data_IF_590537929195
#
_entry.id   IF_590537929195
#
_cell.length_a   1.000
_cell.length_b   1.000
_cell.length_c   1.000
_cell.angle_alpha   90.00
_cell.angle_beta   90.00
_cell.angle_gamma   90.00
#
_symmetry.space_group_name_H-M   'P 1'
#
loop_
_entity.id
_entity.type
_entity.pdbx_description
1 polymer ?
#
# COMPACT_ATOMS: atom_id res chain seq x y z
N UNK A 1 -18.94 -25.78 -34.75
CA UNK A 1 -17.02 -25.44 -34.58
C UNK A 1 -17.09 -23.64 -33.64
N UNK A 2 -17.05 -23.68 -32.53
CA UNK A 2 -16.58 -22.95 -31.80
C UNK A 2 -15.13 -22.38 -32.40
N UNK A 3 -15.50 -21.12 -32.92
CA UNK A 3 -14.26 -19.90 -33.24
C UNK A 3 -13.95 -19.63 -31.64
N UNK A 4 -12.27 -19.85 -30.99
CA UNK A 4 -11.71 -19.53 -29.86
C UNK A 4 -11.86 -18.15 -29.96
N UNK A 5 -12.47 -17.36 -28.96
CA UNK A 5 -12.55 -15.96 -28.92
C UNK A 5 -10.97 -15.43 -28.62
N UNK A 6 -10.21 -15.18 -29.32
CA UNK A 6 -9.10 -14.61 -29.25
C UNK A 6 -9.55 -12.79 -28.74
N UNK A 7 -8.55 -13.13 -27.41
CA UNK A 7 -8.64 -11.17 -26.63
C UNK A 7 -7.68 -11.16 -26.89
N UNK A 8 -7.16 -9.75 -27.28
CA UNK A 8 -6.08 -9.18 -27.48
C UNK A 8 -5.38 -9.09 -25.86
N UNK A 9 -4.21 -9.28 -26.08
CA UNK A 9 -3.27 -8.90 -25.14
C UNK A 9 -3.58 -7.22 -24.06
N UNK A 10 -3.86 -6.47 -24.74
CA UNK A 10 -4.13 -5.34 -24.76
C UNK A 10 -5.04 -5.41 -23.52
N UNK A 11 -6.25 -5.96 -24.16
CA UNK A 11 -7.74 -5.91 -23.93
C UNK A 11 -7.58 -6.45 -22.60
N UNK A 12 -7.07 -8.09 -22.47
CA UNK A 12 -7.30 -8.52 -21.91
C UNK A 12 -6.52 -7.69 -20.24
N UNK A 13 -5.06 -7.02 -20.19
CA UNK A 13 -4.67 -6.29 -19.37
C UNK A 13 -5.48 -4.96 -18.79
N UNK A 14 -6.21 -4.97 -19.49
CA UNK A 14 -6.97 -3.15 -19.80
C UNK A 14 -8.08 -4.01 -18.19
N UNK A 15 -9.07 -4.73 -19.15
CA UNK A 15 -9.73 -5.62 -18.36
C UNK A 15 -9.74 -5.96 -16.44
N UNK A 16 -8.44 -6.55 -16.51
CA UNK A 16 -7.56 -7.09 -15.11
C UNK A 16 -7.46 -5.67 -14.49
N UNK A 17 -6.80 -4.68 -14.75
CA UNK A 17 -7.08 -3.11 -14.53
C UNK A 17 -7.59 -2.64 -14.02
N UNK A 18 -8.81 -2.57 -14.77
CA UNK A 18 -10.16 -2.57 -14.27
C UNK A 18 -11.31 -2.88 -13.64
N UNK A 19 -11.01 -4.06 -13.30
CA UNK A 19 -11.44 -5.33 -12.38
C UNK A 19 -10.84 -5.06 -11.00
N UNK A 20 -9.57 -5.26 -10.93
CA UNK A 20 -8.75 -4.48 -9.92
C UNK A 20 -8.95 -3.31 -9.06
N UNK A 21 -9.04 -2.14 -10.25
CA UNK A 21 -9.72 -0.73 -9.25
C UNK A 21 -10.93 -0.57 -8.66
N UNK A 22 -11.95 -1.54 -9.83
CA UNK A 22 -13.35 -1.68 -9.01
C UNK A 22 -13.09 -2.41 -7.69
N UNK A 23 -12.42 -3.41 -7.31
CA UNK A 23 -12.76 -3.56 -6.53
C UNK A 23 -11.80 -2.99 -4.93
N UNK A 24 -10.79 -2.51 -5.37
CA UNK A 24 -10.07 -1.30 -4.44
C UNK A 24 -11.26 -0.13 -4.25
N UNK A 25 -11.90 0.58 -5.18
CA UNK A 25 -12.67 1.55 -5.26
C UNK A 25 -13.75 1.28 -4.32
N UNK A 26 -14.40 -0.34 -3.89
CA UNK A 26 -15.48 -0.95 -2.91
C UNK A 26 -14.58 -0.84 -1.31
N UNK A 27 -13.56 -0.41 -1.50
CA UNK A 27 -12.69 -0.52 0.19
C UNK A 27 -12.99 0.86 0.83
N UNK A 28 -13.30 0.74 2.22
CA UNK A 28 -13.44 2.27 2.59
C UNK A 28 -12.42 2.82 2.54
N UNK A 29 -12.00 4.13 2.47
CA UNK A 29 -10.45 4.19 2.29
C UNK A 29 -9.21 4.87 3.41
N UNK A 30 -8.45 5.12 3.23
CA UNK A 30 -7.30 4.87 4.43
C UNK A 30 -6.45 6.69 4.10
N UNK A 31 -6.22 6.86 5.38
CA UNK A 31 -4.88 8.25 4.70
C UNK A 31 -3.83 7.84 5.61
N UNK A 32 -2.76 7.94 4.94
CA UNK A 32 -1.42 8.08 5.58
C UNK A 32 -0.59 9.27 5.39
N UNK A 33 -0.06 9.85 6.58
CA UNK A 33 0.20 11.73 6.20
C UNK A 33 1.66 11.57 7.25
N UNK A 34 2.46 12.27 6.49
CA UNK A 34 3.60 12.60 7.48
C UNK A 34 3.01 14.01 8.20
N UNK A 35 4.32 13.86 9.66
CA UNK A 35 3.51 15.03 10.23
C UNK A 35 4.88 15.39 11.22
N UNK A 36 5.21 16.60 11.93
CA UNK A 36 6.55 16.65 12.77
C UNK A 36 6.95 15.68 13.56
N UNK A 37 6.40 14.66 14.17
CA UNK A 37 6.55 13.60 14.67
C UNK A 37 6.33 12.50 14.45
N UNK A 38 6.22 11.81 13.00
CA UNK A 38 6.21 10.51 12.15
C UNK A 38 5.15 10.50 11.45
N UNK A 39 4.14 9.82 11.30
CA UNK A 39 3.87 9.28 10.37
C UNK A 39 2.19 8.91 11.27
N UNK A 40 1.07 9.54 10.79
CA UNK A 40 -0.11 9.09 11.23
C UNK A 40 -0.59 8.10 9.92
N UNK A 41 -1.90 6.92 10.72
CA UNK A 41 -2.30 5.94 9.56
C UNK A 41 -4.13 6.22 10.54
N UNK A 42 -5.08 6.50 9.64
CA UNK A 42 -6.07 6.65 9.77
C UNK A 42 -6.81 6.04 8.37
N UNK A 43 -7.75 5.29 8.88
CA UNK A 43 -8.38 4.71 8.43
C UNK A 43 -10.03 4.06 9.20
N UNK A 44 -11.04 4.49 8.44
CA UNK A 44 -12.41 4.03 8.40
C UNK A 44 -12.60 2.62 8.82
N UNK A 45 -12.17 1.64 9.75
CA UNK A 45 -12.78 -0.01 10.43
C UNK A 45 -13.75 -0.21 11.23
N UNK A 46 -14.83 -0.26 11.07
CA UNK A 46 -15.87 -1.04 11.69
C UNK A 46 -16.16 -1.82 12.16
N UNK A 47 -14.78 -3.19 11.49
CA UNK A 47 -14.43 -4.22 12.15
C UNK A 47 -13.29 -4.44 13.26
N UNK A 48 -13.54 -5.04 14.61
CA UNK A 48 -13.12 -6.08 15.51
C UNK A 48 -11.72 -6.53 14.84
N UNK A 49 -12.14 -6.99 14.28
CA UNK A 49 -11.08 -8.51 13.63
C UNK A 49 -10.34 -8.31 12.21
N UNK A 50 -10.35 -6.88 11.57
CA UNK A 50 -9.76 -6.65 10.21
C UNK A 50 -8.75 -5.21 10.83
N UNK A 51 -7.58 -6.19 10.17
CA UNK A 51 -6.49 -4.76 10.52
C UNK A 51 -6.27 -4.21 9.21
N UNK A 52 -6.46 -2.96 8.58
CA UNK A 52 -5.70 -2.03 8.03
C UNK A 52 -4.69 -1.57 7.63
N UNK A 53 -4.19 -1.85 9.09
CA UNK A 53 -2.93 -1.16 9.62
C UNK A 53 -2.28 -1.59 10.45
N UNK A 54 -0.65 -2.41 10.34
CA UNK A 54 -0.23 -2.77 10.96
C UNK A 54 1.23 -2.71 10.66
N UNK A 55 2.06 -3.04 11.63
CA UNK A 55 3.50 -2.90 12.38
C UNK A 55 4.33 -4.68 11.34
N UNK A 56 4.97 -3.73 10.18
CA UNK A 56 5.64 -4.89 9.34
C UNK A 56 7.41 -5.27 10.31
N UNK A 57 7.72 -4.25 10.83
CA UNK A 57 9.34 -4.47 11.42
C UNK A 57 9.29 -2.86 11.53
N UNK A 58 10.05 -3.09 13.51
CA UNK A 58 11.09 -1.79 13.65
C UNK A 58 10.25 -0.72 13.62
N UNK A 59 10.43 -0.07 12.91
CA UNK A 59 9.98 1.28 12.00
C UNK A 59 9.13 1.31 11.06
N UNK A 60 8.89 0.31 10.39
CA UNK A 60 8.23 0.04 9.72
C UNK A 60 6.69 -0.68 9.21
N UNK A 61 5.73 0.44 9.05
CA UNK A 61 4.48 0.04 8.81
C UNK A 61 4.13 -0.13 7.64
N UNK A 62 2.90 -1.12 7.68
CA UNK A 62 1.85 -1.86 6.25
C UNK A 62 0.46 -0.72 6.42
N UNK A 63 0.24 -0.08 5.44
CA UNK A 63 -1.25 -0.09 5.43
C UNK A 63 -1.78 -0.60 3.99
N UNK A 64 -3.22 -1.10 4.14
CA UNK A 64 -3.77 -1.61 2.35
C UNK A 64 -5.01 -1.45 2.67
N UNK A 65 -5.50 -1.60 1.80
CA UNK A 65 -6.79 -1.06 1.31
C UNK A 65 -7.38 -2.27 -0.17
N UNK A 66 -8.62 -2.36 -0.04
CA UNK A 66 -9.32 -3.73 -1.43
C UNK A 66 -9.61 -4.77 -0.54
N UNK A 67 -9.16 -6.00 -0.55
CA UNK A 67 -10.05 -7.71 -0.57
C UNK A 67 -8.86 -7.83 0.72
N UNK A 68 -9.68 -8.02 1.86
CA UNK A 68 -8.81 -8.37 3.10
C UNK A 68 -7.98 -9.64 3.07
N UNK A 69 -8.34 -10.80 2.36
CA UNK A 69 -7.48 -12.35 2.52
C UNK A 69 -6.45 -11.35 1.73
N UNK A 70 -6.72 -11.22 0.59
CA UNK A 70 -5.17 -10.86 -0.45
C UNK A 70 -4.29 -10.25 0.54
N UNK A 71 -4.26 -8.76 1.03
CA UNK A 71 -3.60 -7.87 1.77
C UNK A 71 -2.99 -8.30 2.92
N UNK A 72 -4.01 -9.49 3.59
CA UNK A 72 -3.49 -10.29 5.03
C UNK A 72 -2.06 -11.15 4.20
N UNK A 73 -2.64 -11.90 3.73
CA UNK A 73 -1.26 -12.62 2.66
C UNK A 73 0.04 -12.43 2.50
N UNK A 74 -0.14 -10.66 1.95
CA UNK A 74 0.70 -9.82 1.62
C UNK A 74 1.22 -9.23 2.91
N UNK A 75 0.54 -8.68 4.38
CA UNK A 75 1.20 -8.01 5.22
C UNK A 75 1.94 -9.47 6.20
N UNK A 76 1.51 -10.64 6.17
CA UNK A 76 2.31 -11.90 6.85
C UNK A 76 3.38 -11.83 6.04
N UNK A 77 3.31 -12.56 4.29
CA UNK A 77 4.96 -12.65 3.73
C UNK A 77 5.79 -11.29 3.95
N UNK A 78 5.27 -9.94 4.24
CA UNK A 78 6.69 -8.93 4.45
C UNK A 78 6.44 -8.86 5.79
N UNK A 79 6.03 -9.31 6.54
CA UNK A 79 6.62 -9.41 8.42
C UNK A 79 7.93 -10.90 8.12
N UNK A 80 7.75 -12.22 7.27
CA UNK A 80 8.36 -13.02 7.11
C UNK A 80 9.65 -12.53 6.38
N UNK A 81 9.27 -11.57 5.65
CA UNK A 81 10.77 -11.03 4.82
C UNK A 81 11.52 -10.12 5.75
N UNK A 82 11.05 -9.55 6.55
CA UNK A 82 11.29 -8.78 7.15
C UNK A 82 11.99 -9.24 8.47
N UNK A 83 11.72 -9.99 9.18
CA UNK A 83 12.23 -11.42 10.08
C UNK A 83 13.33 -12.01 9.42
N UNK A 84 13.48 -12.18 8.68
CA UNK A 84 14.79 -13.44 7.75
C UNK A 84 15.49 -12.51 7.53
N UNK A 85 15.39 -10.86 6.84
CA UNK A 85 16.07 -10.32 6.58
C UNK A 85 16.84 -9.82 7.85
N UNK A 86 16.08 -9.07 8.66
CA UNK A 86 16.90 -8.73 9.96
C UNK A 86 17.32 -9.63 10.88
N UNK A 87 17.62 -10.90 10.52
CA UNK A 87 17.96 -12.07 11.26
C UNK A 87 19.27 -12.30 10.49
N UNK A 88 19.24 -12.63 8.85
CA UNK A 88 20.49 -13.08 8.40
C UNK A 88 21.59 -11.87 8.35
N UNK A 89 21.13 -10.68 8.24
CA UNK A 89 21.54 -9.12 8.12
C UNK A 89 22.22 -8.31 8.94
N UNK A 90 21.07 -7.80 9.58
CA UNK A 90 20.68 -6.89 10.62
C UNK A 90 19.52 -6.06 10.50
N UNK A 91 19.07 -5.30 11.66
CA UNK A 91 17.98 -4.88 12.04
C UNK A 91 17.74 -3.25 10.84
N UNK A 92 18.99 -3.24 10.60
CA UNK A 92 19.08 -1.81 9.81
C UNK A 92 18.96 -1.99 8.28
N UNK A 93 19.41 -3.22 8.16
CA UNK A 93 19.19 -3.96 6.74
C UNK A 93 17.73 -4.24 5.78
N UNK A 94 17.33 -3.62 7.34
CA UNK A 94 15.57 -4.14 6.82
C UNK A 94 15.20 -2.61 6.12
N UNK A 95 14.44 -2.72 5.09
CA UNK A 95 14.84 -1.04 5.31
C UNK A 95 12.80 -1.33 4.03
N UNK A 96 12.04 -0.15 4.77
CA UNK A 96 10.75 -0.15 3.52
C UNK A 96 10.85 -0.02 2.30
N UNK A 97 11.89 0.45 1.61
CA UNK A 97 12.19 0.48 -0.05
C UNK A 97 12.37 -1.04 -0.62
N UNK A 98 13.30 -2.13 0.20
CA UNK A 98 13.24 -3.23 0.19
C UNK A 98 11.68 -3.95 0.23
N UNK A 99 11.31 -4.03 1.00
CA UNK A 99 9.73 -4.56 1.09
C UNK A 99 8.60 -4.36 0.41
N UNK A 100 8.61 -3.01 0.07
CA UNK A 100 7.93 -2.71 -1.16
C UNK A 100 8.18 -3.28 -3.11
N UNK A 101 9.80 -3.44 -2.80
CA UNK A 101 10.28 -3.85 -4.00
C UNK A 101 9.59 -5.30 -3.96
N UNK A 102 9.78 -5.83 -2.85
CA UNK A 102 9.31 -7.31 -2.99
C UNK A 102 7.68 -7.55 -3.03
N UNK A 103 6.88 -6.99 -2.40
CA UNK A 103 5.35 -6.53 -3.24
C UNK A 103 5.50 -6.52 -4.21
N UNK A 104 6.04 -4.94 -4.95
CA UNK A 104 5.96 -5.08 -6.28
C UNK A 104 6.48 -6.23 -7.17
N UNK A 105 6.87 -6.98 -7.05
CA UNK A 105 7.44 -8.37 -7.53
C UNK A 105 6.13 -9.32 -7.91
N UNK A 106 5.86 -9.28 -6.47
CA UNK A 106 4.90 -10.35 -6.14
C UNK A 106 3.58 -9.89 -6.20
N UNK A 107 3.18 -8.69 -6.85
CA UNK A 107 1.53 -8.33 -7.46
C UNK A 107 1.73 -8.59 -8.84
N UNK A 108 3.47 -7.73 -9.62
CA UNK A 108 3.58 -7.57 -11.15
C UNK A 108 3.09 -9.26 -11.28
N UNK A 109 4.23 -10.16 -10.78
CA UNK A 109 3.49 -11.33 -11.13
C UNK A 109 2.24 -12.02 -10.78
N UNK A 110 1.67 -11.66 -9.91
CA UNK A 110 0.18 -12.25 -9.81
C UNK A 110 -0.68 -11.64 -11.15
N UNK A 111 -0.17 -10.27 -11.27
CA UNK A 111 -1.12 -9.21 -12.04
C UNK A 111 -0.92 -10.39 -14.00
N UNK A 112 0.65 -10.69 -13.93
CA UNK A 112 1.19 -11.05 -14.81
C UNK A 112 0.15 -12.59 -15.68
N UNK A 113 0.22 -13.17 -14.48
CA UNK A 113 0.30 -14.90 -14.23
C UNK A 113 -0.96 -15.31 -14.23
N UNK A 114 -1.71 -14.48 -12.90
CA UNK A 114 -3.12 -14.95 -12.93
C UNK A 114 -4.39 -14.50 -13.57
N UNK A 115 -4.94 -15.41 -13.67
CA UNK A 115 -6.08 -15.09 -14.12
C UNK A 115 -6.88 -13.87 -13.77
N UNK A 116 -7.20 -13.89 -11.96
CA UNK A 116 -7.27 -12.89 -11.25
C UNK A 116 -6.98 -11.73 -10.68
N UNK A 117 -6.57 -10.59 -10.96
CA UNK A 117 -5.33 -10.49 -10.09
C UNK A 117 -5.67 -9.92 -8.66
N UNK A 118 -4.61 -9.54 -8.18
CA UNK A 118 -5.56 -8.95 -6.37
C UNK A 118 -5.82 -7.44 -6.76
N UNK A 119 -6.95 -7.51 -5.72
CA UNK A 119 -7.46 -5.78 -5.64
C UNK A 119 -7.07 -5.52 -4.44
N UNK A 120 -6.08 -5.10 -4.45
CA UNK A 120 -5.40 -4.32 -3.40
C UNK A 120 -4.46 -3.31 -3.79
N UNK A 121 -4.15 -2.07 -3.48
CA UNK A 121 -3.32 -1.45 -2.93
C UNK A 121 -2.78 -1.50 -1.06
N UNK A 122 -1.28 -0.87 -1.63
CA UNK A 122 -0.67 -1.13 -0.27
C UNK A 122 0.59 -0.04 -0.10
N UNK A 123 0.65 0.51 1.45
CA UNK A 123 1.39 1.30 1.69
C UNK A 123 2.35 0.73 2.50
N UNK A 124 3.58 1.09 2.34
CA UNK A 124 4.53 0.57 3.46
C UNK A 124 5.00 2.31 3.88
N UNK A 125 5.46 1.94 4.94
CA UNK A 125 6.10 2.92 5.26
C UNK A 125 7.30 3.28 6.70
N UNK A 126 8.39 4.18 6.45
CA UNK A 126 9.26 4.27 7.20
C UNK A 126 9.80 5.69 7.89
N UNK A 127 9.43 5.36 9.71
CA UNK A 127 10.15 5.72 10.12
C UNK A 127 11.24 6.55 10.07
N UNK A 128 11.97 7.69 10.14
CA UNK A 128 13.40 8.39 9.62
C UNK A 128 14.04 8.31 11.26
N UNK A 129 15.41 7.79 11.29
CA UNK A 129 16.15 7.87 12.11
C UNK A 129 17.32 8.91 11.77
N UNK A 130 17.67 9.35 13.43
CA UNK A 130 19.18 10.30 12.84
C UNK A 130 19.20 10.95 11.80
N UNK A 131 18.25 11.69 11.98
CA UNK A 131 17.97 13.28 10.77
C UNK A 131 17.66 12.53 9.18
N UNK A 132 17.47 10.55 9.42
CA UNK A 132 17.12 10.89 7.84
C UNK A 132 15.54 11.00 7.68
N UNK A 133 15.23 11.22 6.55
CA UNK A 133 13.46 11.54 6.08
C UNK A 133 12.70 10.39 6.32
N UNK A 134 11.54 10.44 6.63
CA UNK A 134 10.57 8.90 6.17
C UNK A 134 10.32 8.68 4.72
N UNK A 135 10.31 7.61 5.04
CA UNK A 135 9.85 7.06 3.60
C UNK A 135 8.63 6.44 3.50
N UNK A 136 7.86 6.84 2.55
CA UNK A 136 6.38 6.42 1.66
C UNK A 136 6.45 5.76 0.50
N UNK A 137 6.17 4.53 0.38
CA UNK A 137 6.09 4.09 -0.73
C UNK A 137 4.60 2.79 -1.76
N UNK A 138 4.44 3.49 -2.04
CA UNK A 138 2.70 3.40 -2.63
C UNK A 138 2.72 2.27 -3.58
N UNK A 139 2.35 1.22 -3.24
CA UNK A 139 2.09 -0.37 -4.10
C UNK A 139 0.60 -0.81 -4.83
N UNK A 140 0.63 -0.75 -6.15
CA UNK A 140 -0.46 -1.13 -6.71
C UNK A 140 -0.62 -2.11 -7.07
N UNK A 141 -1.84 -2.57 -7.65
CA UNK A 141 -1.74 -3.88 -7.95
C UNK A 141 -1.29 -4.93 -8.99
N UNK A 142 -0.74 -3.86 -9.82
CA UNK A 142 -0.28 -4.15 -10.84
C UNK A 142 1.85 -4.23 -10.78
N UNK A 143 1.53 -3.85 -9.55
CA UNK A 143 3.62 -4.50 -9.07
C UNK A 143 4.09 -2.77 -9.54
N UNK A 144 3.29 -1.59 -9.83
CA UNK A 144 4.16 -0.24 -10.00
C UNK A 144 4.47 -0.13 -8.31
N UNK A 145 5.15 1.04 -8.48
CA UNK A 145 5.67 1.69 -7.06
C UNK A 145 5.65 3.32 -7.34
N UNK A 146 5.55 4.07 -6.26
CA UNK A 146 4.92 5.34 -6.76
C UNK A 146 6.01 6.11 -5.04
N UNK A 147 7.07 6.54 -5.11
CA UNK A 147 7.22 7.36 -3.76
C UNK A 147 6.56 8.48 -3.55
N UNK A 148 6.32 8.12 -2.05
CA UNK A 148 4.92 9.43 -1.55
C UNK A 148 5.83 10.27 -0.58
N UNK A 149 5.51 11.48 -0.46
CA UNK A 149 6.05 12.47 0.17
C UNK A 149 4.86 13.34 0.80
N UNK A 150 4.54 13.14 1.91
CA UNK A 150 3.64 13.98 2.79
C UNK A 150 2.00 13.29 2.48
N UNK A 151 1.80 12.80 2.24
CA UNK A 151 -0.11 12.15 2.90
C UNK A 151 -0.02 11.57 1.47
N UNK A 152 -0.71 9.98 1.40
CA UNK A 152 -1.46 9.40 0.44
C UNK A 152 -3.01 8.83 0.70
N UNK A 153 -3.66 9.02 0.08
CA UNK A 153 -5.21 8.77 0.19
C UNK A 153 -5.10 7.38 -0.68
N UNK A 154 -5.62 5.90 0.03
CA UNK A 154 -6.13 4.96 -0.87
C UNK A 154 -7.67 4.39 -0.80
N UNK A 155 -7.85 3.69 -1.37
CA UNK A 155 -9.46 3.12 -2.00
C UNK A 155 -10.50 3.79 -2.16
N UNK A 156 -11.65 3.83 -1.39
CA UNK A 156 -12.76 4.60 -1.86
C UNK A 156 -12.34 6.34 -1.74
N UNK A 157 -13.11 6.91 -2.80
CA UNK A 157 -12.97 8.41 -2.54
C UNK A 157 -11.68 8.88 -2.69
N UNK A 158 -10.31 8.26 -2.92
CA UNK A 158 -9.14 8.34 -3.26
C UNK A 158 -9.02 9.69 -3.45
N UNK A 159 -9.28 9.86 -4.95
CA UNK A 159 -8.78 11.52 -5.41
C UNK A 159 -9.32 12.76 -5.20
N UNK A 160 -11.05 12.50 -4.15
CA UNK A 160 -11.38 13.97 -3.22
C UNK A 160 -10.48 13.64 -2.12
N UNK A 161 -10.06 13.00 -1.58
CA UNK A 161 -9.63 12.67 0.03
C UNK A 161 -8.20 13.45 -0.43
N UNK A 162 -7.03 12.99 -1.42
CA UNK A 162 -5.83 13.34 -2.10
C UNK A 162 -6.41 15.08 -2.25
N UNK A 163 -7.25 15.38 -2.96
CA UNK A 163 -7.52 16.72 -3.31
C UNK A 163 -7.64 17.43 -2.21
N UNK A 164 -8.29 17.37 -1.19
CA UNK A 164 -8.37 17.46 0.30
C UNK A 164 -7.07 17.88 1.01
N UNK A 165 -6.52 16.86 0.78
CA UNK A 165 -5.42 17.01 1.98
C UNK A 165 -4.22 17.66 1.04
N UNK A 166 -4.26 17.99 -0.40
CA UNK A 166 -3.18 18.56 -0.89
C UNK A 166 -3.59 20.27 -0.72
N UNK A 167 -4.89 20.93 -0.17
CA UNK A 167 -4.94 22.05 0.12
C UNK A 167 -4.85 22.04 1.81
N UNK A 168 -5.14 20.98 2.07
CA UNK A 168 -5.01 21.31 3.76
C UNK A 168 -3.73 20.96 4.49
N UNK A 169 -2.87 19.98 3.63
CA UNK A 169 -1.59 19.86 4.04
C UNK A 169 -0.33 20.88 4.70
N UNK A 170 0.04 20.39 5.71
CA UNK A 170 1.78 21.28 6.11
C UNK A 170 2.24 20.03 6.64
N UNK A 171 3.98 19.89 5.58
CA UNK A 171 4.85 19.50 6.46
C UNK A 171 5.29 18.95 8.23
N UNK A 172 5.33 20.66 8.85
CA UNK A 172 5.25 20.61 9.57
C UNK A 172 4.51 20.56 10.87
N UNK A 173 3.47 20.00 10.14
CA UNK A 173 2.00 20.38 11.40
C UNK A 173 2.21 19.37 12.37
N UNK A 174 1.64 19.53 13.89
CA UNK A 174 1.73 18.51 14.78
C UNK A 174 0.42 17.65 14.86
N UNK A 175 0.56 16.42 15.58
CA UNK A 175 -0.44 15.25 15.39
C UNK A 175 -2.09 16.28 15.72
N UNK A 176 -2.37 17.02 16.33
CA UNK A 176 -3.60 17.79 16.20
C UNK A 176 -4.06 17.78 15.46
N UNK A 177 -3.43 18.75 14.55
CA UNK A 177 -3.16 19.54 13.35
C UNK A 177 -4.18 18.46 12.21
N UNK A 178 -3.21 17.03 12.34
CA UNK A 178 -3.06 16.32 11.28
C UNK A 178 -4.48 15.08 11.85
N UNK A 179 -4.79 15.44 12.69
CA UNK A 179 -5.98 14.46 13.53
C UNK A 179 -7.18 15.69 12.70
N UNK A 180 -7.55 16.57 12.55
CA UNK A 180 -8.65 17.65 12.15
C UNK A 180 -8.20 17.36 10.24
#
# INVERSE_FOLDING_TARGET
MSVPFYVPPEQLTKEKADFARKGIARGRPLIVLEYAGGILFVAENPSTHLHKVAELYDRIAFAAVGRFSEFENLRQAGVRLADIRGYAYGREDVTSRSIANAYSQTLGQIFVQEFKPYEVELCVAEVGTDGAPNAMYHVVFDGNVFDRKGFLAMGGQADELNAALQRGYDEHMELDAGLQ
#
